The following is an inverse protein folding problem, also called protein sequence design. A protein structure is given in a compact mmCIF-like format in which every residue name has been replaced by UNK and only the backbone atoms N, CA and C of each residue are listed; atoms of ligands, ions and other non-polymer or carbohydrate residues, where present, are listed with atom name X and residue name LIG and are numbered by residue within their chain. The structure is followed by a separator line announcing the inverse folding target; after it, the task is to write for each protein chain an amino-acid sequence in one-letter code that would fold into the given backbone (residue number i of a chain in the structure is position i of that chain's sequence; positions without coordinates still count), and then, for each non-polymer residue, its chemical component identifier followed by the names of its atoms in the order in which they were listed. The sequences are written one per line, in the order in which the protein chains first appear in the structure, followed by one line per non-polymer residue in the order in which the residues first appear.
data_IF_550881852779
#
_entry.id   IF_550881852779
#
_cell.length_a   1.000
_cell.length_b   1.000
_cell.length_c   1.000
_cell.angle_alpha   90.00
_cell.angle_beta   90.00
_cell.angle_gamma   90.00
#
_symmetry.space_group_name_H-M   'P 1'
#
loop_
_entity.id
_entity.type
_entity.pdbx_description
1 polymer ?
#
# COMPACT_ATOMS: atom_id res chain seq x y z
N UNK A 1 -0.55 -1.66 -10.02
CA UNK A 1 -0.19 -0.94 -8.90
C UNK A 1 1.38 -0.98 -8.87
N UNK A 2 1.86 -1.99 -9.43
CA UNK A 2 3.64 -1.96 -9.46
C UNK A 2 4.28 -0.49 -9.12
N UNK A 3 4.27 0.30 -10.70
CA UNK A 3 4.85 1.37 -10.91
C UNK A 3 4.68 2.18 -9.04
N UNK A 4 3.39 1.92 -8.65
CA UNK A 4 3.79 3.29 -7.31
C UNK A 4 4.47 2.37 -6.67
N UNK A 5 4.28 1.46 -5.98
CA UNK A 5 5.10 0.30 -5.04
C UNK A 5 6.58 0.66 -5.46
N UNK A 6 7.14 0.81 -6.70
CA UNK A 6 8.38 1.59 -7.61
C UNK A 6 8.72 2.43 -6.85
N UNK A 7 7.78 3.22 -6.91
CA UNK A 7 8.04 4.62 -6.33
C UNK A 7 8.16 4.87 -5.04
N UNK A 8 7.12 4.24 -4.13
CA UNK A 8 7.49 4.29 -2.51
C UNK A 8 9.16 3.47 -2.29
N UNK A 9 8.81 2.09 -2.69
CA UNK A 9 10.53 1.60 -2.64
C UNK A 9 11.62 2.37 -2.86
N UNK A 10 11.80 3.00 -4.21
CA UNK A 10 12.64 4.22 -4.21
C UNK A 10 12.86 5.44 -3.77
N UNK A 11 11.48 5.59 -2.74
CA UNK A 11 12.10 7.14 -2.05
C UNK A 11 11.78 6.61 -0.62
N UNK A 12 12.64 5.40 -0.22
CA UNK A 12 13.34 4.57 0.83
C UNK A 12 11.92 4.18 1.55
N UNK A 13 10.88 3.87 1.17
CA UNK A 13 10.11 3.10 2.14
C UNK A 13 10.28 1.39 2.04
N UNK A 14 10.22 0.75 2.93
CA UNK A 14 9.69 -0.69 3.26
C UNK A 14 8.32 -0.98 2.55
N UNK A 15 8.40 -1.78 1.67
CA UNK A 15 7.27 -2.19 0.85
C UNK A 15 7.29 -3.59 0.94
N UNK A 16 6.95 -4.55 1.65
CA UNK A 16 7.32 -6.22 1.89
C UNK A 16 6.16 -6.53 0.91
N UNK A 17 4.97 -6.26 0.98
CA UNK A 17 4.15 -6.96 0.09
C UNK A 17 3.41 -5.99 -0.41
N UNK A 18 2.83 -6.62 -2.19
CA UNK A 18 2.28 -6.18 -3.02
C UNK A 18 1.27 -6.89 -3.81
N UNK A 19 0.30 -6.80 -4.29
CA UNK A 19 -0.91 -7.44 -5.12
C UNK A 19 -1.29 -6.50 -5.93
N UNK A 20 -2.08 -7.77 -6.74
CA UNK A 20 -2.86 -7.23 -7.86
C UNK A 20 -3.97 -8.64 -8.40
N UNK A 21 -5.46 -8.03 -8.67
CA UNK A 21 -6.40 -8.99 -8.58
C UNK A 21 -6.39 -9.75 -10.49
N UNK A 22 -5.46 -9.11 -11.42
CA UNK A 22 -5.51 -9.58 -12.73
C UNK A 22 -3.76 -10.30 -13.07
N UNK A 23 -4.14 -10.74 -14.07
CA UNK A 23 -2.83 -11.97 -14.62
C UNK A 23 -1.91 -10.86 -14.67
N UNK A 24 -0.51 -11.60 -14.73
CA UNK A 24 0.65 -10.66 -15.18
C UNK A 24 0.93 -10.77 -16.81
N UNK A 25 1.72 -9.77 -16.85
CA UNK A 25 1.72 -9.46 -18.08
C UNK A 25 3.31 -9.30 -18.62
N UNK A 26 3.92 -8.92 -19.59
CA UNK A 26 5.26 -8.65 -20.24
C UNK A 26 5.59 -7.38 -19.74
N UNK A 27 4.21 -6.63 -19.56
CA UNK A 27 4.77 -4.84 -19.49
C UNK A 27 4.81 -4.60 -17.96
N UNK A 28 4.49 -5.09 -17.27
CA UNK A 28 4.89 -5.56 -15.65
C UNK A 28 5.96 -6.12 -14.98
N UNK A 29 7.01 -7.17 -16.15
CA UNK A 29 7.69 -8.14 -15.70
C UNK A 29 8.84 -7.17 -15.04
N UNK A 30 9.64 -6.52 -15.27
CA UNK A 30 10.80 -5.57 -15.35
C UNK A 30 10.25 -5.41 -13.95
N UNK A 31 9.38 -4.54 -13.51
CA UNK A 31 9.14 -4.10 -12.43
C UNK A 31 8.82 -5.56 -11.08
N UNK A 32 8.37 -6.08 -11.80
CA UNK A 32 7.63 -6.87 -10.54
C UNK A 32 9.53 -7.91 -10.22
N UNK A 33 10.47 -7.99 -11.39
CA UNK A 33 11.92 -8.51 -11.02
C UNK A 33 12.53 -7.42 -10.32
N UNK A 34 12.64 -6.33 -10.81
CA UNK A 34 13.40 -5.40 -9.59
C UNK A 34 12.75 -5.75 -8.28
N UNK A 35 11.14 -5.65 -8.02
CA UNK A 35 10.72 -5.33 -6.60
C UNK A 35 10.45 -6.91 -6.49
N UNK A 36 11.00 -7.73 -6.88
CA UNK A 36 10.94 -9.31 -6.05
C UNK A 36 12.82 -9.48 -5.45
N UNK A 37 13.62 -8.67 -6.21
CA UNK A 37 14.45 -8.55 -5.83
C UNK A 37 14.88 -7.53 -4.71
N UNK A 38 14.21 -6.40 -4.71
CA UNK A 38 14.68 -5.42 -3.48
C UNK A 38 13.46 -5.70 -2.55
N UNK A 39 12.79 -7.46 -2.09
CA UNK A 39 12.55 -7.86 -1.13
C UNK A 39 10.79 -8.08 -1.24
N UNK A 40 10.12 -7.01 -1.95
CA UNK A 40 8.58 -7.29 -2.15
C UNK A 40 8.29 -8.66 -2.27
N UNK A 41 7.06 -9.05 -1.73
CA UNK A 41 6.62 -9.89 -2.27
C UNK A 41 5.23 -9.37 -2.97
N UNK A 42 5.66 -9.99 -4.59
CA UNK A 42 3.96 -9.77 -5.40
C UNK A 42 3.38 -11.11 -5.49
N UNK A 43 1.95 -10.91 -5.22
CA UNK A 43 1.09 -11.52 -5.39
C UNK A 43 0.18 -11.39 -7.22
N UNK A 44 0.26 -12.09 -8.03
CA UNK A 44 -0.91 -12.03 -8.75
C UNK A 44 -2.15 -13.06 -8.38
N UNK A 45 -3.44 -12.37 -9.42
CA UNK A 45 -4.90 -12.96 -8.84
C UNK A 45 -5.52 -13.04 -7.25
N UNK A 46 -4.80 -12.31 -6.83
CA UNK A 46 -5.12 -11.84 -5.37
C UNK A 46 -6.33 -12.26 -5.35
N UNK A 47 -7.11 -12.93 -3.54
CA UNK A 47 -8.02 -12.80 -3.09
C UNK A 47 -8.10 -11.86 -1.94
N UNK A 48 -9.03 -11.49 -1.67
CA UNK A 48 -8.89 -10.38 -0.32
C UNK A 48 -8.41 -10.62 0.95
N UNK A 49 -8.62 -12.08 0.89
CA UNK A 49 -8.17 -12.78 2.49
C UNK A 49 -6.51 -12.78 2.65
N UNK A 50 -5.72 -12.90 0.82
CA UNK A 50 -4.14 -12.71 1.20
C UNK A 50 -4.03 -11.59 1.21
N UNK A 51 -4.30 -10.56 1.13
CA UNK A 51 -4.21 -9.38 1.80
C UNK A 51 -4.48 -8.92 2.75
N UNK A 52 -5.22 -9.45 3.68
CA UNK A 52 -6.31 -9.67 5.12
C UNK A 52 -4.41 -10.27 5.81
N UNK A 53 -4.51 -11.34 5.20
CA UNK A 53 -2.92 -12.23 5.77
C UNK A 53 -1.67 -11.64 5.87
N UNK A 54 -1.39 -10.46 4.90
CA UNK A 54 -0.34 -9.94 4.56
C UNK A 54 -0.72 -8.78 5.57
N UNK A 55 -1.63 -8.31 6.14
CA UNK A 55 -1.95 -7.44 6.62
C UNK A 55 -1.84 -7.39 8.59
N UNK A 56 -2.15 -8.67 8.26
CA UNK A 56 -1.82 -9.32 10.02
C UNK A 56 -0.66 -10.22 10.08
N UNK A 57 0.63 -10.40 9.13
CA UNK A 57 1.39 -11.00 9.15
C UNK A 57 2.37 -9.88 9.43
N UNK A 58 2.51 -8.24 8.53
CA UNK A 58 3.54 -7.30 8.28
C UNK A 58 3.45 -6.44 9.61
N UNK A 59 2.02 -6.27 10.15
CA UNK A 59 1.70 -5.12 10.74
C UNK A 59 1.94 -3.93 10.31
N UNK A 60 2.31 -3.50 8.87
CA UNK A 60 1.98 -2.27 7.98
C UNK A 60 1.62 -1.06 8.93
N UNK A 61 2.85 0.23 8.80
CA UNK A 61 2.42 1.46 9.08
C UNK A 61 1.15 2.30 8.08
N UNK A 62 1.06 1.62 7.15
CA UNK A 62 -0.09 1.95 5.87
C UNK A 62 -0.41 1.13 4.94
N UNK A 63 -1.57 1.05 4.88
CA UNK A 63 -2.18 0.03 4.02
C UNK A 63 -2.40 0.96 2.61
N UNK A 64 -2.56 0.60 1.62
CA UNK A 64 -3.07 1.05 0.13
C UNK A 64 -3.44 -0.16 -0.55
N UNK A 65 -5.15 -0.11 -0.96
CA UNK A 65 -5.61 -1.13 -0.98
C UNK A 65 -7.20 -0.75 -1.57
N UNK A 66 -8.24 -1.88 -1.63
CA UNK A 66 -9.46 -1.96 -1.97
C UNK A 66 -10.28 -1.58 -1.23
N UNK A 67 -11.58 -1.03 -1.12
CA UNK A 67 -12.36 -0.27 0.38
C UNK A 67 -12.55 -1.42 1.60
N UNK A 68 -12.50 -2.77 0.57
CA UNK A 68 -12.59 -3.69 2.36
C UNK A 68 -11.11 -3.73 2.57
N UNK A 69 -10.31 -4.17 1.71
CA UNK A 69 -8.64 -4.01 2.91
C UNK A 69 -8.95 -2.95 3.04
N UNK A 70 -9.18 -0.94 2.89
CA UNK A 70 -9.01 -0.41 3.94
C UNK A 70 -10.04 0.18 5.26
N UNK A 71 -11.09 -0.64 4.94
CA UNK A 71 -11.71 -0.71 6.03
C UNK A 71 -11.11 -1.50 6.92
N UNK A 72 -10.70 -2.47 7.00
CA UNK A 72 -10.00 -4.05 7.77
C UNK A 72 -9.01 -3.31 8.31
N UNK A 73 -8.25 -2.52 7.76
CA UNK A 73 -6.51 -2.07 8.28
C UNK A 73 -6.80 -0.92 9.54
N UNK A 74 -8.06 -0.49 9.15
CA UNK A 74 -8.58 0.89 10.08
C UNK A 74 -9.13 0.08 10.90
N UNK A 75 -10.13 -0.76 11.16
CA UNK A 75 -10.23 -1.84 12.32
C UNK A 75 -9.27 -2.49 13.16
N UNK A 76 -7.82 -2.40 12.40
CA UNK A 76 -6.80 -3.13 13.26
C UNK A 76 -6.09 -1.36 14.14
N UNK A 77 -6.32 -0.55 13.58
CA UNK A 77 -5.78 0.56 14.23
C UNK A 77 -4.21 1.41 13.05
N UNK A 78 -4.65 0.84 12.05
CA UNK A 78 -3.61 1.02 11.00
C UNK A 78 -4.08 1.96 9.96
N UNK A 79 -3.26 3.28 9.75
CA UNK A 79 -4.03 4.22 8.27
C UNK A 79 -4.09 3.26 7.47
N UNK A 80 -5.34 3.71 6.12
CA UNK A 80 -5.06 3.12 5.37
C UNK A 80 -5.95 4.11 4.17
N UNK A 81 -5.73 3.82 2.74
CA UNK A 81 -6.36 4.62 1.87
C UNK A 81 -6.82 3.59 1.01
N UNK A 82 -7.95 3.76 0.45
CA UNK A 82 -8.35 3.22 -1.07
C UNK A 82 -7.75 3.80 -1.82
N UNK A 83 -7.22 3.04 -3.14
CA UNK A 83 -6.11 3.28 -3.91
C UNK A 83 -6.87 3.98 -5.44
N UNK A 84 -8.22 3.50 -5.40
CA UNK A 84 -8.84 3.85 -6.96
C UNK A 84 -8.91 5.66 -6.79
N UNK A 85 -9.82 5.92 -5.14
CA UNK A 85 -10.28 7.42 -5.37
C UNK A 85 -8.77 8.32 -4.94
N UNK A 86 -7.68 7.66 -4.01
CA UNK A 86 -6.47 8.39 -3.44
C UNK A 86 -4.86 8.43 -4.41
N UNK A 87 -4.62 7.16 -5.18
CA UNK A 87 -3.31 7.13 -6.08
C UNK A 87 -4.06 6.71 -7.50
N UNK A 88 -4.91 6.40 -7.93
CA UNK A 88 -5.38 6.66 -9.41
C UNK A 88 -5.79 7.67 -10.22
N UNK A 89 -6.38 8.97 -8.75
CA UNK A 89 -6.69 9.84 -9.23
C UNK A 89 -5.69 10.73 -9.52
N UNK A 90 -4.80 10.80 -9.15
CA UNK A 90 -3.32 11.52 -9.08
C UNK A 90 -2.36 11.43 -10.62
N UNK A 91 -1.92 12.01 -11.18
CA UNK A 91 -0.60 11.86 -11.76
C UNK A 91 0.59 11.73 -11.09
N UNK A 92 0.71 10.11 -11.49
CA UNK A 92 2.18 9.33 -10.60
C UNK A 92 2.89 9.84 -11.57
N UNK A 93 2.96 10.18 -12.79
CA UNK A 93 4.71 10.26 -13.71
C UNK A 93 5.30 11.62 -13.69
N UNK A 94 6.21 11.41 -13.69
CA UNK A 94 7.39 12.51 -14.03
C UNK A 94 7.73 12.81 -12.09
N UNK A 95 8.52 13.94 -11.75
CA UNK A 95 8.51 14.15 -11.12
C UNK A 95 7.84 15.10 -10.04
N UNK A 96 6.90 15.79 -10.71
CA UNK A 96 5.05 16.74 -10.07
C UNK A 96 4.62 15.85 -9.96
N UNK A 97 4.39 14.37 -10.29
CA UNK A 97 3.64 13.13 -10.40
C UNK A 97 3.62 12.92 -8.80
N UNK A 98 5.12 12.24 -8.75
CA UNK A 98 5.63 11.68 -7.69
C UNK A 98 5.50 12.26 -6.26
N UNK A 99 6.14 13.67 -6.77
CA UNK A 99 6.23 14.14 -5.41
C UNK A 99 5.06 14.51 -4.94
N UNK A 100 3.90 14.48 -5.29
CA UNK A 100 2.43 14.79 -4.97
C UNK A 100 1.86 13.87 -4.09
N UNK A 101 2.01 12.54 -4.63
CA UNK A 101 1.84 11.28 -4.41
C UNK A 101 2.51 10.91 -2.83
N UNK A 102 4.05 11.14 -2.96
CA UNK A 102 4.98 10.90 -1.69
C UNK A 102 4.38 11.51 -0.58
N UNK A 103 4.15 12.96 -1.03
CA UNK A 103 3.77 13.64 0.27
C UNK A 103 2.52 13.49 0.61
N UNK A 104 1.67 12.71 0.27
CA UNK A 104 0.15 12.91 0.70
C UNK A 104 0.77 11.04 1.73
N UNK A 105 1.60 11.08 1.09
CA UNK A 105 1.96 9.43 1.57
C UNK A 105 2.12 9.52 2.96
N UNK A 106 3.51 10.61 2.87
CA UNK A 106 4.10 10.89 4.06
C UNK A 106 2.90 11.33 5.20
N UNK A 107 2.29 12.28 4.83
CA UNK A 107 1.09 12.96 5.50
C UNK A 107 0.28 11.79 5.71
N UNK A 108 0.21 10.52 5.91
CA UNK A 108 -1.02 9.87 6.25
C UNK A 108 0.11 8.85 7.26
N UNK A 109 1.56 8.52 7.15
CA UNK A 109 2.52 7.73 8.01
C UNK A 109 2.37 8.73 8.93
N UNK A 110 2.86 10.16 9.45
CA UNK A 110 2.62 10.84 10.50
C UNK A 110 1.05 10.60 11.40
N UNK A 111 -0.18 10.51 11.01
CA UNK A 111 -1.28 10.01 11.72
C UNK A 111 -1.31 8.45 11.94
N UNK A 112 -0.10 7.50 12.14
CA UNK A 112 -0.05 6.25 12.79
C UNK A 112 -0.59 5.99 14.39
N UNK A 113 0.36 7.16 14.79
CA UNK A 113 -0.09 7.46 16.67
C UNK A 113 -1.80 7.81 16.74
N UNK A 114 -2.43 8.34 16.11
CA UNK A 114 -3.48 8.88 16.06
C UNK A 114 -4.74 7.58 15.98
N UNK A 115 -4.29 6.77 14.68
CA UNK A 115 -5.10 5.31 14.85
C UNK A 115 -5.27 4.42 15.63
N UNK A 116 -3.89 3.99 16.43
CA UNK A 116 -3.50 3.35 17.37
C UNK A 116 -4.25 3.79 18.83
N UNK A 117 -4.47 5.02 18.80
CA UNK A 117 -5.17 5.63 20.33
C UNK A 117 -6.61 5.78 19.62
N UNK A 118 -7.46 6.03 18.68
CA UNK A 118 -8.59 5.71 18.83
C UNK A 118 -9.02 4.45 18.82
N UNK A 119 -7.81 3.55 18.11
CA UNK A 119 -8.47 1.96 18.31
C UNK A 119 -8.41 0.89 19.97
N UNK A 120 -7.33 1.91 20.57
CA UNK A 120 -7.13 1.91 22.10
C UNK A 120 -8.63 2.31 22.73
N UNK A 121 -9.15 3.80 22.69
CA UNK A 121 -10.06 4.43 22.97
C UNK A 121 -11.22 3.62 23.29
N UNK A 122 -11.69 2.88 21.57
CA UNK A 122 -12.67 1.65 21.98
C UNK A 122 -13.12 0.79 22.01
N UNK A 123 -11.79 0.46 22.36
CA UNK A 123 -11.23 -1.25 23.38
C UNK A 123 -11.50 -0.92 24.09
N UNK A 124 -11.82 0.06 25.25
CA UNK A 124 -11.76 -0.18 26.61
C UNK A 124 -13.45 0.26 26.71
#
# INVERSE_FOLDING_TARGET
ELPVVRLLVEAGLDVPYASTSIAPTHLGEEDRQVLSMLGTEIRYRKYLEDDMDAVMRYHPDLVIGTTSLDSFAKEQGIPAIYYTNNISSRPLFFAAGASTVLAMIAGLLQKKDAFRNMKEYFST
#
